data_IF_681613794593
#
_entry.id   IF_681613794593
#
_cell.length_a   1.000
_cell.length_b   1.000
_cell.length_c   1.000
_cell.angle_alpha   90.00
_cell.angle_beta   90.00
_cell.angle_gamma   90.00
#
_symmetry.space_group_name_H-M   'P 1'
#
loop_
_entity.id
_entity.type
_entity.pdbx_description
1 polymer ?
#
# COMPACT_ATOMS: atom_id res chain seq x y z
N UNK A 1 1.87 -9.07 9.48
CA UNK A 1 1.51 -7.06 10.30
C UNK A 1 0.35 -6.77 9.20
N UNK A 2 -0.24 -5.55 9.49
CA UNK A 2 -1.35 -4.95 9.05
C UNK A 2 -1.47 -3.79 7.55
N UNK A 3 -1.56 -3.88 6.90
CA UNK A 3 -1.11 -3.28 5.25
C UNK A 3 -2.73 -3.07 4.66
N UNK A 4 -2.98 -1.77 4.45
CA UNK A 4 -3.67 -1.09 3.11
C UNK A 4 -3.48 -1.88 1.99
N UNK A 5 -3.91 -2.68 1.31
CA UNK A 5 -3.77 -3.55 0.22
C UNK A 5 -5.18 -2.99 -0.95
N UNK A 6 -4.73 -2.76 -2.25
CA UNK A 6 -6.05 -2.70 -3.33
C UNK A 6 -5.74 -3.81 -4.09
N UNK A 7 -6.81 -4.35 -4.63
CA UNK A 7 -6.37 -5.63 -5.60
C UNK A 7 -7.31 -5.48 -6.87
N UNK A 8 -8.06 -4.61 -7.28
CA UNK A 8 -9.19 -4.09 -8.14
C UNK A 8 -9.32 -2.70 -8.50
N UNK A 9 -9.76 -2.58 -9.53
CA UNK A 9 -10.09 -1.05 -9.77
C UNK A 9 -11.36 -0.73 -9.46
N UNK A 10 -11.17 1.02 -8.92
CA UNK A 10 -12.29 1.62 -8.07
C UNK A 10 -12.04 2.63 -7.62
N UNK A 11 -12.97 3.35 -6.82
CA UNK A 11 -12.84 4.26 -6.11
C UNK A 11 -11.81 4.26 -4.60
N UNK A 12 -12.16 4.72 -3.44
CA UNK A 12 -11.55 4.89 -1.76
C UNK A 12 -12.34 3.28 -1.42
N UNK A 13 -13.52 2.60 -1.99
CA UNK A 13 -13.95 1.42 -1.43
C UNK A 13 -13.17 0.49 -1.75
N UNK A 14 -12.21 0.52 -2.64
CA UNK A 14 -11.50 -0.83 -3.21
C UNK A 14 -10.22 -0.89 -2.01
N UNK A 15 -9.55 0.15 -1.33
CA UNK A 15 -8.72 0.15 0.10
C UNK A 15 -9.12 -0.71 1.26
N UNK A 16 -8.45 -2.02 0.68
CA UNK A 16 -8.64 -2.95 2.52
C UNK A 16 -7.62 -3.44 3.08
N UNK A 17 -7.93 -3.02 4.26
CA UNK A 17 -6.99 -3.46 5.53
C UNK A 17 -6.97 -5.01 5.59
N UNK A 18 -6.14 -5.32 5.15
CA UNK A 18 -5.37 -7.03 5.35
C UNK A 18 -4.22 -7.55 6.37
N UNK A 19 -4.17 -8.52 6.89
CA UNK A 19 -3.20 -8.94 7.37
C UNK A 19 -2.25 -9.73 6.09
N UNK A 20 -1.10 -9.70 6.36
CA UNK A 20 -0.08 -9.68 5.54
C UNK A 20 1.35 -10.38 6.14
N UNK A 21 2.19 -11.11 5.57
CA UNK A 21 3.16 -11.72 5.92
C UNK A 21 4.34 -10.43 6.80
N UNK A 22 4.86 -10.54 7.36
CA UNK A 22 5.97 -9.69 7.82
C UNK A 22 7.54 -9.59 6.46
N UNK A 23 7.48 -8.78 5.91
CA UNK A 23 8.87 -8.54 4.92
C UNK A 23 9.77 -8.95 5.59
N UNK A 24 10.97 -9.35 4.48
CA UNK A 24 12.20 -10.18 4.65
C UNK A 24 13.38 -8.50 3.77
N UNK A 25 14.19 -8.44 4.45
CA UNK A 25 15.03 -7.31 3.90
C UNK A 25 16.43 -8.15 3.35
N UNK A 26 16.67 -7.63 2.27
CA UNK A 26 17.52 -7.93 1.53
C UNK A 26 19.13 -7.66 1.70
N UNK A 27 20.14 -7.67 1.04
CA UNK A 27 21.13 -6.95 0.93
C UNK A 27 21.27 -5.70 0.63
N UNK A 28 21.92 -4.79 1.36
CA UNK A 28 21.60 -3.35 0.87
C UNK A 28 20.63 -2.93 1.48
N UNK A 29 19.25 -3.22 1.98
CA UNK A 29 18.31 -2.56 2.47
C UNK A 29 18.13 -2.92 3.92
N UNK A 30 17.16 -1.88 4.24
CA UNK A 30 17.05 -1.70 5.72
C UNK A 30 15.23 -2.14 5.93
N UNK A 31 14.80 -2.81 6.84
CA UNK A 31 13.30 -2.38 7.25
C UNK A 31 12.73 -2.10 8.01
N UNK A 32 12.01 -0.88 8.05
CA UNK A 32 11.35 0.11 8.95
C UNK A 32 10.09 -0.67 9.34
N UNK A 33 10.03 0.29 10.58
CA UNK A 33 8.72 -0.60 11.28
C UNK A 33 8.23 1.06 10.93
N UNK A 34 6.55 1.12 10.56
CA UNK A 34 5.63 2.31 10.10
C UNK A 34 5.16 2.81 10.91
N UNK A 35 5.24 3.86 11.99
CA UNK A 35 4.14 4.02 12.85
C UNK A 35 3.46 5.36 12.11
N UNK A 36 4.05 6.33 11.28
CA UNK A 36 2.85 7.12 10.21
C UNK A 36 3.01 6.87 8.85
N UNK A 37 1.73 6.90 7.88
CA UNK A 37 2.33 7.10 6.69
C UNK A 37 1.27 8.23 6.30
N UNK A 38 1.77 9.41 5.46
CA UNK A 38 1.58 10.50 4.61
C UNK A 38 0.30 10.20 3.66
N UNK A 39 -0.86 10.87 3.49
CA UNK A 39 -1.48 10.69 2.04
C UNK A 39 -1.46 11.91 1.01
N UNK A 40 -1.21 11.35 0.00
CA UNK A 40 -0.66 12.08 -1.43
C UNK A 40 -1.83 12.06 -2.06
N UNK A 41 -2.35 13.27 -2.81
CA UNK A 41 -3.26 13.50 -3.79
C UNK A 41 -2.78 12.38 -5.16
N UNK A 42 -1.56 12.19 -5.12
CA UNK A 42 -1.01 10.80 -6.32
C UNK A 42 -1.68 9.65 -5.94
N UNK A 43 -2.00 9.46 -4.34
CA UNK A 43 -2.01 8.14 -4.11
C UNK A 43 -3.44 7.81 -4.64
N UNK A 44 -4.41 8.62 -5.05
CA UNK A 44 -5.82 9.03 -5.55
C UNK A 44 -5.86 7.97 -7.14
N UNK A 45 -4.25 8.49 -7.61
CA UNK A 45 -4.15 8.07 -9.68
C UNK A 45 -3.97 6.59 -10.06
N UNK A 46 -3.67 5.69 -8.80
CA UNK A 46 -4.00 3.97 -8.44
C UNK A 46 -5.53 4.25 -7.61
N UNK A 47 -6.39 2.92 -8.47
CA UNK A 47 -6.08 2.63 -10.01
C UNK A 47 -7.54 2.94 -10.99
N UNK A 48 -7.17 4.15 -12.09
CA UNK A 48 -8.24 4.49 -12.89
C UNK A 48 -7.11 4.44 -13.67
N UNK A 49 -7.40 3.51 -15.24
CA UNK A 49 -6.72 2.96 -16.07
C UNK A 49 -6.83 4.76 -17.03
N UNK A 50 -5.68 4.89 -17.11
CA UNK A 50 -5.28 6.01 -18.07
C UNK A 50 -6.22 5.09 -19.60
N UNK A 51 -6.83 5.62 -20.12
CA UNK A 51 -7.21 5.73 -21.40
C UNK A 51 -6.27 6.61 -22.41
#
# INVERSE_FOLDING_TARGET
>A
MRAVQITEFGGPEVLTVVDVHEPETGPGRTLHDVSAAGINYADTHHPRRAH
#
